data_IF_307255925143
#
_entry.id   IF_307255925143
#
_cell.length_a   1.000
_cell.length_b   1.000
_cell.length_c   1.000
_cell.angle_alpha   90.00
_cell.angle_beta   90.00
_cell.angle_gamma   90.00
#
_symmetry.space_group_name_H-M   'P 1'
#
loop_
_entity.id
_entity.type
_entity.pdbx_description
1 polymer ?
#
# COMPACT_ATOMS: atom_id res chain seq x y z
N UNK A 1 -5.04 -17.34 17.82
CA UNK A 1 -5.60 -16.85 16.35
C UNK A 1 -7.52 -16.80 16.49
N UNK A 2 -7.88 -15.94 16.45
CA UNK A 2 -9.30 -15.71 16.29
C UNK A 2 -9.56 -15.82 14.56
N UNK A 3 -10.73 -15.89 13.79
CA UNK A 3 -11.29 -15.84 12.91
C UNK A 3 -10.45 -14.85 11.70
N UNK A 4 -10.06 -13.93 12.19
CA UNK A 4 -9.96 -12.64 11.47
C UNK A 4 -8.11 -12.84 11.06
N UNK A 5 -7.63 -13.11 12.26
CA UNK A 5 -6.50 -13.70 12.13
C UNK A 5 -6.19 -14.97 10.89
N UNK A 6 -7.01 -15.63 10.99
CA UNK A 6 -6.57 -16.99 10.81
C UNK A 6 -7.00 -16.73 8.77
N UNK A 7 -8.27 -15.89 8.28
CA UNK A 7 -8.08 -15.11 7.32
C UNK A 7 -7.26 -13.74 6.79
N UNK A 8 -6.83 -13.33 7.27
CA UNK A 8 -5.67 -12.61 6.71
C UNK A 8 -4.38 -13.28 6.34
N UNK A 9 -4.01 -14.17 7.86
CA UNK A 9 -2.73 -14.87 7.70
C UNK A 9 -2.92 -15.91 6.37
N UNK A 10 -3.96 -16.39 5.45
CA UNK A 10 -3.77 -17.01 4.90
C UNK A 10 -3.57 -16.41 3.16
N UNK A 11 -3.53 -14.90 3.43
CA UNK A 11 -2.95 -13.98 2.60
C UNK A 11 -1.72 -12.92 2.47
N UNK A 12 -0.95 -13.74 3.58
CA UNK A 12 0.06 -13.20 4.87
C UNK A 12 0.21 -11.32 4.85
N UNK A 13 -1.21 -11.74 5.61
CA UNK A 13 -1.73 -9.69 6.58
C UNK A 13 -1.92 -10.00 7.57
N UNK A 14 -0.89 -8.82 8.32
CA UNK A 14 -1.54 -8.79 9.72
C UNK A 14 -2.40 -8.08 9.59
N UNK A 15 -3.40 -8.13 10.88
CA UNK A 15 -4.15 -6.58 11.40
C UNK A 15 -3.67 -6.08 12.57
N UNK A 16 -3.78 -4.86 12.54
CA UNK A 16 -2.81 -3.80 13.46
C UNK A 16 -4.05 -2.56 14.06
N UNK A 17 -3.79 -2.26 14.92
CA UNK A 17 -4.33 -0.89 15.21
C UNK A 17 -3.69 0.38 14.55
N UNK A 18 -4.26 1.88 14.50
CA UNK A 18 -3.79 2.35 13.10
C UNK A 18 -2.53 3.35 14.23
N UNK A 19 -2.29 3.14 15.09
CA UNK A 19 -1.13 3.72 15.94
C UNK A 19 -0.18 2.99 15.63
N UNK A 20 -0.19 1.21 16.39
CA UNK A 20 1.11 0.37 15.58
C UNK A 20 1.49 0.32 14.64
N UNK A 21 0.63 0.22 13.50
CA UNK A 21 0.71 0.76 12.13
C UNK A 21 1.93 1.97 12.11
N UNK A 22 1.36 3.34 12.31
CA UNK A 22 1.91 4.58 12.26
C UNK A 22 3.65 4.42 12.65
N UNK A 23 3.59 3.61 14.06
CA UNK A 23 4.90 3.49 14.70
C UNK A 23 6.10 2.59 13.81
N UNK A 24 4.95 1.56 13.58
CA UNK A 24 6.02 0.84 12.70
C UNK A 24 6.75 1.23 11.11
N UNK A 25 5.83 2.59 10.39
CA UNK A 25 6.12 3.03 9.23
C UNK A 25 7.15 3.90 9.99
N UNK A 26 7.04 4.68 10.92
CA UNK A 26 8.06 5.65 11.49
C UNK A 26 9.64 4.88 11.39
N UNK A 27 9.24 3.78 12.11
CA UNK A 27 10.73 2.90 12.30
C UNK A 27 11.26 2.33 11.54
N UNK A 28 10.55 2.15 10.27
CA UNK A 28 11.11 1.48 9.25
C UNK A 28 11.81 2.27 8.35
N UNK A 29 10.75 3.48 7.87
CA UNK A 29 11.44 4.82 7.26
C UNK A 29 12.62 5.55 8.21
N UNK A 30 13.05 5.03 9.28
CA UNK A 30 13.91 6.49 10.42
C UNK A 30 13.68 7.52 10.27
N UNK A 31 12.14 7.62 10.42
CA UNK A 31 11.47 9.09 10.62
C UNK A 31 11.72 9.60 11.93
N UNK A 32 13.04 10.34 12.23
CA UNK A 32 13.11 10.79 13.55
C UNK A 32 12.87 12.42 13.37
N UNK A 33 12.09 12.32 13.81
CA UNK A 33 11.58 14.12 13.75
C UNK A 33 9.88 14.61 14.73
N UNK A 34 10.20 15.83 15.61
CA UNK A 34 9.47 16.28 16.37
C UNK A 34 8.51 16.45 15.24
N UNK A 35 7.11 16.01 15.09
CA UNK A 35 6.34 16.46 13.47
C UNK A 35 5.81 15.58 12.11
N UNK A 36 7.08 14.75 12.04
CA UNK A 36 6.90 14.31 10.77
C UNK A 36 5.24 13.21 10.95
N UNK A 37 4.28 13.43 10.25
CA UNK A 37 3.13 12.94 10.60
C UNK A 37 3.66 11.34 9.35
N UNK A 38 2.98 10.61 9.84
CA UNK A 38 2.62 9.47 8.78
C UNK A 38 1.66 9.53 7.83
N UNK A 39 1.80 9.95 7.08
CA UNK A 39 0.91 9.92 5.43
C UNK A 39 -0.51 8.55 5.80
N UNK A 40 -1.51 9.10 5.85
CA UNK A 40 -2.70 7.87 6.04
C UNK A 40 -2.48 6.75 4.78
N UNK A 41 -1.91 5.83 5.64
CA UNK A 41 -1.70 4.64 5.13
C UNK A 41 -2.78 3.57 5.89
N UNK A 42 -3.24 3.34 4.90
CA UNK A 42 -4.33 2.17 4.85
C UNK A 42 -3.64 0.41 5.26
N UNK A 43 -2.21 0.37 4.75
CA UNK A 43 -1.77 -0.77 4.58
C UNK A 43 -0.29 -0.26 4.63
N UNK A 44 0.99 -1.11 5.08
CA UNK A 44 2.04 -1.41 4.69
C UNK A 44 3.16 -2.82 4.51
N UNK A 45 3.00 -2.60 3.39
CA UNK A 45 4.43 -3.70 3.01
C UNK A 45 5.34 -3.76 3.71
N UNK A 46 6.33 -4.81 3.86
CA UNK A 46 8.06 -5.19 4.33
C UNK A 46 7.99 -6.43 4.83
N UNK A 47 9.04 -6.95 4.51
CA UNK A 47 9.50 -7.93 4.98
C UNK A 47 9.06 -8.69 6.49
N UNK A 48 8.70 -9.73 6.42
CA UNK A 48 8.43 -10.61 8.03
C UNK A 48 9.23 -9.94 9.15
N UNK A 49 10.63 -10.39 8.65
CA UNK A 49 11.81 -10.10 9.67
C UNK A 49 12.32 -9.02 9.96
N UNK A 50 11.94 -8.27 9.48
CA UNK A 50 12.06 -6.27 9.30
C UNK A 50 11.17 -5.58 10.65
N UNK A 51 9.62 -6.67 10.20
CA UNK A 51 8.50 -6.26 10.93
C UNK A 51 8.45 -6.79 12.33
N UNK A 52 9.15 -7.99 12.75
CA UNK A 52 9.57 -8.70 13.86
C UNK A 52 10.32 -7.91 14.83
N UNK A 53 11.19 -7.04 13.91
CA UNK A 53 12.09 -6.17 15.02
C UNK A 53 11.03 -5.11 15.34
N UNK A 54 10.27 -4.40 14.83
CA UNK A 54 9.36 -3.23 15.01
C UNK A 54 8.31 -3.22 16.01
N UNK A 55 7.46 -4.84 15.98
CA UNK A 55 6.29 -5.08 17.08
C UNK A 55 6.94 -5.11 18.22
N UNK A 56 6.02 -4.35 19.15
CA UNK A 56 6.50 -5.23 20.47
C UNK A 56 5.42 -5.75 21.33
N UNK A 57 4.29 -6.06 20.40
CA UNK A 57 3.25 -7.07 20.97
C UNK A 57 3.84 -7.97 20.93
N UNK A 58 3.71 -9.17 22.00
CA UNK A 58 3.85 -10.62 22.32
C UNK A 58 2.77 -11.65 21.39
N UNK A 59 1.86 -10.93 21.38
CA UNK A 59 0.48 -11.44 20.99
C UNK A 59 0.56 -11.75 19.06
N UNK A 60 1.02 -10.66 18.83
CA UNK A 60 1.02 -10.00 17.13
C UNK A 60 2.00 -10.71 16.59
N UNK A 61 3.33 -10.66 17.51
CA UNK A 61 4.77 -11.20 17.44
C UNK A 61 4.20 -13.01 17.22
N UNK A 62 3.40 -13.21 17.76
CA UNK A 62 2.82 -15.17 17.45
C UNK A 62 2.26 -15.12 16.15
N UNK A 63 1.52 -14.24 15.74
CA UNK A 63 0.53 -13.98 14.56
C UNK A 63 1.47 -14.22 13.34
N UNK A 64 2.32 -13.18 13.69
CA UNK A 64 3.43 -12.92 12.61
C UNK A 64 4.12 -13.95 12.34
N UNK A 65 4.58 -14.78 13.10
CA UNK A 65 5.83 -15.96 13.19
C UNK A 65 5.61 -17.47 12.24
N UNK A 66 4.19 -17.23 11.98
CA UNK A 66 3.45 -18.21 11.42
C UNK A 66 3.00 -17.50 9.49
N UNK A 67 3.41 -16.21 9.60
CA UNK A 67 3.30 -15.54 8.03
C UNK A 67 4.04 -15.90 7.21
N UNK A 68 4.02 -15.39 6.04
CA UNK A 68 4.80 -15.57 4.87
C UNK A 68 6.21 -14.55 4.92
N UNK A 69 7.22 -14.34 4.13
CA UNK A 69 8.49 -13.67 4.35
C UNK A 69 7.98 -12.32 3.83
N UNK A 70 7.02 -11.55 2.81
CA UNK A 70 5.97 -10.84 2.50
C UNK A 70 5.04 -10.79 3.41
N UNK A 71 5.12 -9.47 4.36
CA UNK A 71 3.82 -9.64 5.05
C UNK A 71 3.23 -8.11 4.42
N UNK A 72 1.67 -7.66 4.73
CA UNK A 72 1.23 -7.09 4.54
C UNK A 72 0.29 -6.60 6.34
N UNK A 73 0.57 -5.28 6.42
CA UNK A 73 0.46 -5.08 7.71
C UNK A 73 -1.08 -4.05 7.25
N UNK A 74 -2.02 -4.21 7.46
CA UNK A 74 -3.31 -3.53 7.65
C UNK A 74 -3.81 -3.38 9.12
N UNK A 75 -4.91 -2.21 9.15
CA UNK A 75 -5.59 -1.66 9.71
C UNK A 75 -6.86 -2.01 9.70
N UNK A 76 -7.64 -2.24 10.53
CA UNK A 76 -9.19 -2.20 10.71
C UNK A 76 -10.24 -2.18 12.40
N UNK A 77 -11.13 -2.26 12.29
CA UNK A 77 -11.86 -2.94 13.67
C UNK A 77 -11.92 -3.99 13.77
N UNK A 78 -11.47 -4.71 14.69
CA UNK A 78 -11.45 -6.15 14.99
C UNK A 78 -12.82 -6.50 15.10
N UNK A 79 -13.95 -5.68 15.94
CA UNK A 79 -14.90 -6.13 16.35
C UNK A 79 -16.25 -6.39 15.19
N UNK A 80 -15.96 -5.46 14.59
CA UNK A 80 -16.56 -5.13 13.03
C UNK A 80 -16.15 -6.42 12.25
N UNK A 81 -14.91 -6.31 11.87
CA UNK A 81 -14.57 -7.28 10.99
C UNK A 81 -14.63 -8.84 11.61
N UNK A 82 -14.84 -9.08 12.98
CA UNK A 82 -15.20 -10.37 13.70
C UNK A 82 -16.71 -10.56 13.47
N UNK A 83 -17.62 -9.49 13.30
CA UNK A 83 -18.66 -9.67 13.17
C UNK A 83 -19.34 -9.78 11.78
N UNK A 84 -18.72 -9.96 10.95
CA UNK A 84 -18.35 -10.05 9.25
C UNK A 84 -19.03 -9.37 8.86
N UNK A 85 -18.94 -7.89 9.31
CA UNK A 85 -19.17 -6.49 8.61
C UNK A 85 -18.47 -6.73 7.11
N UNK A 86 -19.33 -6.04 6.18
CA UNK A 86 -19.11 -5.89 4.61
C UNK A 86 -17.51 -4.93 4.61
N UNK A 87 -18.24 -3.96 4.69
CA UNK A 87 -17.72 -2.51 4.71
C UNK A 87 -16.24 -2.67 5.19
N UNK A 88 -16.13 -3.47 6.59
CA UNK A 88 -14.88 -3.18 7.38
C UNK A 88 -14.18 -4.21 6.37
N UNK A 89 -14.54 -5.32 5.79
CA UNK A 89 -13.82 -6.56 5.17
C UNK A 89 -12.88 -5.73 4.13
N UNK A 90 -14.34 -4.92 2.95
CA UNK A 90 -13.76 -4.86 2.02
C UNK A 90 -12.60 -3.32 2.40
N UNK A 91 -12.58 -2.95 3.69
CA UNK A 91 -11.47 -1.93 3.81
C UNK A 91 -10.28 -2.85 3.89
N UNK A 92 -10.28 -3.40 5.01
CA UNK A 92 -8.70 -4.76 5.00
C UNK A 92 -8.32 -5.61 3.41
N UNK A 93 -9.36 -5.40 3.04
CA UNK A 93 -8.99 -6.26 1.55
C UNK A 93 -8.45 -5.07 0.66
N UNK A 94 -8.80 -4.42 0.45
CA UNK A 94 -8.25 -3.22 -0.08
C UNK A 94 -6.86 -2.67 0.26
N UNK A 95 -6.33 -2.39 1.82
CA UNK A 95 -5.11 -2.37 2.38
C UNK A 95 -4.39 -3.54 2.11
N UNK A 96 -5.19 -4.76 2.10
CA UNK A 96 -4.21 -6.12 1.71
C UNK A 96 -3.99 -5.76 0.07
N UNK A 97 -4.37 -5.63 -0.91
CA UNK A 97 -4.40 -5.58 -2.54
C UNK A 97 -3.76 -4.62 -2.29
N UNK A 98 -3.59 -2.95 -2.10
CA UNK A 98 -2.73 -2.42 -1.92
C UNK A 98 -1.31 -2.90 -1.49
N UNK A 99 -0.92 -3.12 -0.68
CA UNK A 99 0.40 -3.58 -0.11
C UNK A 99 0.91 -4.77 -1.28
N UNK A 100 0.17 -5.68 -1.70
CA UNK A 100 0.52 -6.57 -2.54
C UNK A 100 1.37 -6.12 -3.71
N UNK A 101 0.65 -5.19 -4.35
CA UNK A 101 1.12 -4.18 -5.41
C UNK A 101 2.35 -3.58 -5.02
N UNK A 102 2.66 -3.04 -4.00
CA UNK A 102 4.38 -2.67 -3.50
C UNK A 102 5.52 -3.99 -3.38
N UNK A 103 4.66 -4.86 -2.62
CA UNK A 103 5.82 -6.10 -2.75
C UNK A 103 6.10 -6.55 -3.71
N UNK A 104 5.17 -6.67 -5.36
CA UNK A 104 5.44 -6.80 -6.71
C UNK A 104 6.19 -5.55 -6.99
N UNK A 105 5.99 -4.66 -7.08
CA UNK A 105 7.22 -3.84 -6.61
C UNK A 105 8.52 -3.70 -6.41
N UNK A 106 8.61 -4.04 -4.88
CA UNK A 106 9.67 -4.22 -4.26
C UNK A 106 10.45 -5.47 -5.24
N UNK A 107 9.85 -6.86 -5.32
CA UNK A 107 10.30 -7.59 -6.03
C UNK A 107 11.08 -7.51 -7.17
N UNK A 108 9.86 -6.51 -8.62
CA UNK A 108 11.06 -6.33 -9.54
C UNK A 108 12.34 -5.17 -9.68
N UNK A 109 11.84 -4.47 -8.56
CA UNK A 109 13.02 -3.53 -8.36
C UNK A 109 14.11 -4.21 -7.70
N UNK A 110 13.70 -5.19 -6.95
CA UNK A 110 15.35 -6.34 -6.74
C UNK A 110 15.74 -6.78 -8.33
N UNK A 111 14.96 -7.37 -8.87
CA UNK A 111 15.22 -8.03 -10.12
C UNK A 111 15.82 -6.97 -11.23
N UNK A 112 16.04 -5.93 -10.91
CA UNK A 112 16.54 -5.00 -11.99
C UNK A 112 15.75 -4.06 -12.72
N UNK A 113 14.91 -4.19 -12.26
CA UNK A 113 13.28 -2.87 -12.72
C UNK A 113 14.37 -1.63 -12.13
N UNK A 114 15.05 -0.52 -12.96
CA UNK A 114 15.61 0.39 -12.56
C UNK A 114 14.98 2.16 -12.94
N UNK A 115 15.58 3.04 -12.17
CA UNK A 115 14.77 4.16 -12.62
C UNK A 115 14.17 4.70 -14.09
N UNK A 116 15.11 4.07 -14.92
CA UNK A 116 14.99 4.46 -16.44
C UNK A 116 13.87 4.14 -16.95
N UNK A 117 13.04 2.56 -16.13
CA UNK A 117 12.09 2.34 -17.28
C UNK A 117 11.12 2.73 -16.50
N UNK A 118 10.78 3.42 -14.55
CA UNK A 118 10.37 4.06 -14.51
C UNK A 118 9.95 5.14 -15.11
N UNK A 119 11.08 5.89 -15.38
CA UNK A 119 10.91 7.18 -15.81
C UNK A 119 10.18 7.05 -17.46
N UNK A 120 10.35 6.34 -18.17
CA UNK A 120 9.98 5.47 -19.27
C UNK A 120 8.58 5.22 -19.00
N UNK A 121 7.95 4.91 -18.41
CA UNK A 121 6.75 4.34 -17.74
C UNK A 121 5.78 5.90 -17.55
N UNK A 122 6.51 6.85 -16.68
CA UNK A 122 5.84 8.30 -16.43
C UNK A 122 5.41 9.07 -17.82
N UNK A 123 6.58 9.05 -18.83
CA UNK A 123 6.70 9.16 -20.03
C UNK A 123 5.83 9.12 -21.07
N UNK A 124 5.43 7.65 -21.13
CA UNK A 124 4.25 7.49 -21.34
C UNK A 124 2.97 7.38 -21.09
N UNK A 125 2.61 8.00 -19.94
CA UNK A 125 1.54 8.18 -19.12
C UNK A 125 1.57 9.68 -19.74
N UNK A 126 2.06 10.61 -19.68
CA UNK A 126 2.52 11.85 -19.56
C UNK A 126 2.88 12.77 -18.62
N UNK A 127 3.44 13.88 -18.98
CA UNK A 127 3.70 14.41 -17.77
C UNK A 127 2.36 15.47 -17.33
N UNK A 128 0.98 15.81 -17.86
CA UNK A 128 0.03 16.69 -16.97
C UNK A 128 -0.67 15.52 -16.42
N UNK A 129 -0.35 14.15 -17.39
CA UNK A 129 -1.05 13.44 -16.16
C UNK A 129 -0.61 12.81 -14.75
N UNK A 130 1.06 12.74 -15.20
CA UNK A 130 1.52 12.62 -13.65
C UNK A 130 1.65 13.57 -12.95
N UNK A 131 1.66 15.05 -13.50
CA UNK A 131 1.53 15.84 -12.12
C UNK A 131 0.42 16.05 -11.29
N UNK A 132 -0.59 15.61 -12.41
CA UNK A 132 -2.05 14.91 -11.66
C UNK A 132 -1.88 14.56 -10.82
N UNK A 133 -1.64 13.15 -10.86
CA UNK A 133 -1.16 12.37 -10.13
C UNK A 133 -0.29 12.47 -8.81
N UNK A 134 0.49 13.26 -8.73
CA UNK A 134 1.54 13.70 -7.66
C UNK A 134 0.73 14.45 -6.86
N UNK A 135 -0.18 15.40 -7.54
CA UNK A 135 -1.37 16.28 -7.05
C UNK A 135 -1.83 15.54 -5.89
N UNK A 136 -3.18 14.54 -6.22
CA UNK A 136 -3.65 13.66 -5.75
C UNK A 136 -3.33 12.98 -4.88
N UNK A 137 -1.84 12.36 -4.68
CA UNK A 137 -1.54 11.61 -3.89
C UNK A 137 -1.04 12.09 -2.80
N UNK A 138 -0.53 13.56 -2.75
CA UNK A 138 0.16 14.54 -1.81
C UNK A 138 -1.24 15.52 -1.10
N UNK A 139 -2.17 15.54 -1.73
CA UNK A 139 -3.43 16.26 -1.51
C UNK A 139 -4.32 14.99 -0.36
N UNK A 140 -4.02 13.71 -0.74
CA UNK A 140 -4.72 12.76 -0.02
C UNK A 140 -3.68 11.95 1.01
N UNK A 141 -2.72 12.54 0.98
CA UNK A 141 -1.92 12.43 2.08
C UNK A 141 -1.43 11.11 2.36
N UNK A 142 -0.85 10.39 1.10
CA UNK A 142 -0.41 8.83 0.56
C UNK A 142 0.95 8.69 0.39
N UNK A 143 1.73 9.67 -0.17
CA UNK A 143 2.82 9.70 0.04
C UNK A 143 3.96 9.66 0.19
N UNK A 144 4.36 8.41 1.12
CA UNK A 144 5.71 8.21 1.99
C UNK A 144 7.23 8.85 1.76
N UNK A 145 7.75 9.45 2.58
CA UNK A 145 9.05 9.84 2.53
C UNK A 145 10.36 8.81 1.43
N UNK A 146 11.06 8.98 0.69
CA UNK A 146 11.27 10.31 -0.29
C UNK A 146 10.30 10.81 -0.92
N UNK A 147 9.24 10.52 -1.53
CA UNK A 147 8.05 11.14 -2.40
C UNK A 147 8.79 11.39 -3.84
N UNK A 148 9.92 10.01 -4.27
CA UNK A 148 10.34 10.47 -5.91
C UNK A 148 9.44 10.12 -6.48
N UNK A 149 10.14 10.27 -7.80
CA UNK A 149 8.83 9.70 -8.78
C UNK A 149 8.85 8.05 -8.96
N UNK A 150 9.77 7.18 -8.34
CA UNK A 150 9.77 5.96 -8.01
C UNK A 150 8.60 5.58 -7.13
N UNK A 151 9.11 6.36 -6.09
CA UNK A 151 7.59 6.07 -4.57
C UNK A 151 6.26 6.60 -5.20
N UNK A 152 6.72 7.57 -6.02
CA UNK A 152 5.28 8.04 -6.59
C UNK A 152 4.39 7.31 -7.55
N UNK A 153 5.06 6.90 -8.70
CA UNK A 153 4.85 5.64 -9.38
C UNK A 153 4.37 4.43 -8.90
N UNK A 154 4.98 3.67 -7.89
CA UNK A 154 4.53 2.21 -7.45
C UNK A 154 3.21 2.71 -6.35
N UNK A 155 2.99 3.79 -5.89
CA UNK A 155 1.87 4.60 -4.87
C UNK A 155 0.99 4.54 -6.02
N UNK A 156 1.01 5.27 -7.27
CA UNK A 156 0.43 5.64 -7.98
C UNK A 156 -0.50 4.18 -8.45
N UNK A 157 0.20 3.30 -9.00
CA UNK A 157 0.33 2.05 -9.65
C UNK A 157 -1.17 1.39 -8.47
N UNK A 158 -0.37 1.27 -7.10
CA UNK A 158 -1.11 0.57 -6.32
C UNK A 158 -2.58 0.86 -6.08
N UNK A 159 -2.65 2.49 -6.03
CA UNK A 159 -3.98 2.75 -5.54
C UNK A 159 -4.63 3.44 -7.18
N UNK A 160 -4.35 3.30 -8.26
CA UNK A 160 -4.86 3.15 -9.32
C UNK A 160 -5.59 1.71 -9.43
N UNK A 161 -4.88 0.34 -9.16
CA UNK A 161 -5.48 -0.22 -9.24
C UNK A 161 -6.83 -0.76 -7.87
N UNK A 162 -6.09 -0.41 -6.74
CA UNK A 162 -7.50 -0.16 -5.83
C UNK A 162 -8.20 0.17 -6.22
N UNK A 163 -8.39 1.28 -6.61
CA UNK A 163 -10.09 1.86 -6.73
C UNK A 163 -10.40 1.17 -7.96
N UNK A 164 -9.98 0.74 -9.26
CA UNK A 164 -10.31 -0.03 -10.58
C UNK A 164 -10.80 -1.30 -10.04
N UNK A 165 -10.49 -1.75 -8.91
CA UNK A 165 -10.67 -3.27 -8.22
C UNK A 165 -11.94 -3.09 -7.62
N UNK A 166 -12.16 -2.23 -6.63
CA UNK A 166 -12.73 -2.46 -5.07
C UNK A 166 -13.67 -0.82 -5.27
N UNK A 167 -13.50 0.05 -6.23
CA UNK A 167 -14.13 1.56 -6.01
C UNK A 167 -13.94 1.87 -7.43
N UNK A 168 -14.37 1.01 -8.97
CA UNK A 168 -14.12 1.73 -9.78
C UNK A 168 -14.61 3.41 -10.21
N UNK A 169 -15.94 3.46 -9.40
CA UNK A 169 -16.52 4.89 -9.90
C UNK A 169 -15.70 5.76 -8.82
N UNK A 170 -15.26 5.73 -8.28
CA UNK A 170 -14.57 6.78 -7.85
C UNK A 170 -13.05 7.15 -8.37
N UNK A 171 -12.26 5.81 -9.81
CA UNK A 171 -11.43 5.95 -10.38
C UNK A 171 -11.54 7.34 -11.74
N UNK A 172 -12.34 7.92 -11.90
CA UNK A 172 -12.70 8.85 -12.94
C UNK A 172 -12.83 10.37 -11.89
N UNK A 173 -13.48 10.05 -10.53
CA UNK A 173 -13.24 11.38 -9.33
C UNK A 173 -11.97 11.48 -9.21
N UNK A 174 -11.32 10.49 -8.78
CA UNK A 174 -9.90 10.66 -8.28
C UNK A 174 -8.65 10.83 -8.63
N UNK A 175 -8.56 10.47 -10.49
CA UNK A 175 -8.08 10.76 -11.40
C UNK A 175 -8.43 11.42 -12.60
N UNK A 176 -9.10 12.75 -13.00
CA UNK A 176 -10.36 13.09 -13.89
C UNK A 176 -9.16 13.05 -15.05
N UNK A 177 -7.76 13.17 -15.09
CA UNK A 177 -7.18 13.42 -16.60
C UNK A 177 -6.90 11.36 -16.77
N UNK A 178 -6.74 10.48 -16.20
CA UNK A 178 -6.76 9.72 -16.64
C UNK A 178 -7.42 9.05 -17.30
N UNK A 179 -9.12 9.44 -17.12
CA UNK A 179 -10.45 8.66 -17.24
C UNK A 179 -10.40 7.93 -18.77
N UNK A 180 -10.56 7.29 -19.15
CA UNK A 180 -11.26 6.52 -20.58
C UNK A 180 -9.92 6.58 -21.23
N UNK A 181 -8.63 6.37 -20.96
CA UNK A 181 -7.25 6.71 -21.02
C UNK A 181 -6.81 5.45 -21.63
N UNK A 182 -7.08 4.09 -22.79
CA UNK A 182 -5.79 2.76 -22.65
C UNK A 182 -5.05 2.54 -22.31
N UNK A 183 -4.18 4.21 -22.89
CA UNK A 183 -2.68 4.45 -22.12
C UNK A 183 -2.21 3.78 -21.01
N UNK A 184 -3.24 4.30 -19.92
CA UNK A 184 -2.75 4.04 -18.45
C UNK A 184 -2.81 2.30 -18.24
N UNK A 185 -3.97 1.82 -18.03
CA UNK A 185 -3.99 0.39 -18.49
C UNK A 185 -2.82 -0.54 -18.87
N UNK A 186 -2.49 0.24 -20.30
CA UNK A 186 -1.00 -0.60 -20.58
C UNK A 186 0.15 0.12 -20.83
N UNK A 187 0.14 1.06 -19.62
CA UNK A 187 1.19 1.38 -19.33
C UNK A 187 1.54 0.79 -18.06
N UNK A 188 0.79 0.46 -17.13
CA UNK A 188 0.31 -1.01 -16.14
C UNK A 188 0.93 -1.69 -16.40
N UNK A 189 0.66 -2.57 -17.48
CA UNK A 189 0.98 -3.97 -18.25
C UNK A 189 1.67 -4.05 -18.02
N UNK A 190 2.74 -3.16 -18.64
CA UNK A 190 4.25 -3.41 -18.68
C UNK A 190 5.07 -3.88 -16.94
N UNK A 191 4.60 -3.20 -16.29
CA UNK A 191 4.69 -3.86 -14.56
C UNK A 191 4.83 -5.84 -14.43
#
# INVERSE_FOLDING_TARGET
MDRVDQELAEVGALLVDERTLRRVIKRHLHLTGLGLQVPHAHGYALPRAELATLLEDADLAEVLARLPAEVVVVTGDRDDLGAGDADAWSQAWRGVFHGRVHHAFAARLADGLDVAAIRQRIHRLGQTEFDEVRFVLRQEDLLLPPADDVTTYVEFVAHYLELAAFAPELLAQTFPMLRGQPRVDATIALD
#
